data_IF_683669713166
#
_entry.id   IF_683669713166
#
_cell.length_a   1.000
_cell.length_b   1.000
_cell.length_c   1.000
_cell.angle_alpha   90.00
_cell.angle_beta   90.00
_cell.angle_gamma   90.00
#
_symmetry.space_group_name_H-M   'P 1'
#
loop_
_entity.id
_entity.type
_entity.pdbx_description
1 polymer ?
#
# COMPACT_ATOMS: atom_id res chain seq x y z
N UNK A 1 6.09 15.40 -7.55
CA UNK A 1 6.02 14.01 -8.32
C UNK A 1 6.11 14.75 -9.37
N UNK A 2 6.59 14.06 -10.64
CA UNK A 2 6.44 14.54 -12.32
C UNK A 2 5.40 14.89 -12.95
N UNK A 3 4.47 14.25 -12.19
CA UNK A 3 2.74 14.93 -12.88
C UNK A 3 2.29 16.20 -12.08
N UNK A 4 2.83 17.02 -11.24
CA UNK A 4 2.17 17.55 -10.58
C UNK A 4 1.01 17.38 -9.79
N UNK A 5 0.61 18.80 -9.13
CA UNK A 5 -0.74 18.68 -8.25
C UNK A 5 -1.88 18.82 -9.76
N UNK A 6 -2.08 17.78 -10.21
CA UNK A 6 -3.10 18.01 -11.35
C UNK A 6 -4.26 16.60 -11.11
N UNK A 7 -5.07 16.98 -10.47
CA UNK A 7 -6.30 15.55 -11.17
C UNK A 7 -6.52 15.61 -12.21
N UNK A 8 -6.58 14.20 -12.16
CA UNK A 8 -7.31 13.05 -13.69
C UNK A 8 -8.61 12.76 -13.53
N UNK A 9 -8.93 12.38 -11.79
CA UNK A 9 -10.15 12.10 -11.96
C UNK A 9 -11.68 12.33 -12.73
N UNK A 10 -11.99 11.71 -13.70
CA UNK A 10 -12.91 12.09 -14.97
C UNK A 10 -14.27 12.08 -13.93
N UNK A 11 -14.51 11.94 -13.42
CA UNK A 11 -15.95 11.22 -12.35
C UNK A 11 -15.96 12.95 -11.37
N UNK A 12 -14.76 13.41 -10.28
CA UNK A 12 -14.38 14.81 -10.12
C UNK A 12 -14.75 15.82 -11.49
N UNK A 13 -14.61 15.67 -12.65
CA UNK A 13 -14.33 16.91 -13.73
C UNK A 13 -15.74 16.97 -14.27
N UNK A 14 -16.50 15.45 -14.57
CA UNK A 14 -17.89 15.68 -15.14
C UNK A 14 -18.79 15.94 -14.02
N UNK A 15 -18.73 16.23 -12.27
CA UNK A 15 -19.60 16.83 -12.10
C UNK A 15 -19.10 18.05 -12.21
N UNK A 16 -18.00 18.64 -11.77
CA UNK A 16 -17.27 20.40 -11.99
C UNK A 16 -18.20 20.74 -13.97
N UNK A 17 -17.77 20.04 -14.31
CA UNK A 17 -18.26 20.63 -16.01
C UNK A 17 -18.99 19.64 -16.47
N UNK A 18 -20.47 19.19 -16.49
CA UNK A 18 -20.60 17.73 -17.78
C UNK A 18 -20.70 17.83 -18.88
N UNK A 19 -20.15 18.89 -19.84
CA UNK A 19 -19.72 19.14 -20.99
C UNK A 19 -18.36 19.46 -21.48
N UNK A 20 -17.31 19.32 -20.34
CA UNK A 20 -15.98 18.66 -21.12
C UNK A 20 -15.78 17.14 -20.63
N UNK A 21 -15.35 16.79 -21.40
CA UNK A 21 -14.79 15.15 -21.81
C UNK A 21 -13.04 15.35 -20.96
N UNK A 22 -12.72 14.83 -19.99
CA UNK A 22 -11.65 14.86 -20.04
C UNK A 22 -10.58 13.98 -20.83
N UNK A 23 -9.94 15.08 -21.71
CA UNK A 23 -9.40 14.15 -22.67
C UNK A 23 -7.73 13.85 -22.33
N UNK A 24 -7.32 12.97 -21.73
CA UNK A 24 -6.00 12.63 -21.66
C UNK A 24 -5.51 12.51 -22.74
N UNK A 25 -4.35 13.12 -22.65
CA UNK A 25 -3.51 12.90 -23.95
C UNK A 25 -2.61 11.49 -23.59
N UNK A 26 -2.49 10.58 -25.42
CA UNK A 26 -1.75 9.27 -24.94
C UNK A 26 -0.31 9.21 -24.41
N UNK A 27 0.32 10.42 -24.50
CA UNK A 27 1.63 10.85 -23.78
C UNK A 27 1.29 11.01 -22.64
N UNK A 28 0.23 11.76 -21.65
CA UNK A 28 -0.14 11.87 -20.50
C UNK A 28 -0.70 10.28 -19.61
N UNK A 29 -1.35 10.08 -20.44
CA UNK A 29 -1.45 8.58 -19.99
C UNK A 29 -0.22 7.54 -20.11
N UNK A 30 0.17 7.47 -20.74
CA UNK A 30 1.71 6.62 -20.63
C UNK A 30 1.87 7.13 -19.26
N UNK A 31 2.55 8.67 -19.27
CA UNK A 31 3.11 9.10 -17.96
C UNK A 31 2.31 8.43 -16.71
N UNK A 32 1.27 8.48 -16.56
CA UNK A 32 0.26 8.06 -15.64
C UNK A 32 0.27 6.46 -15.15
N UNK A 33 0.19 5.87 -16.50
CA UNK A 33 1.07 4.35 -16.07
C UNK A 33 1.97 4.14 -15.55
N UNK A 34 3.40 4.68 -15.71
CA UNK A 34 5.15 4.20 -15.13
C UNK A 34 4.76 4.65 -14.06
N UNK A 35 4.58 5.94 -13.55
CA UNK A 35 3.74 6.29 -12.24
C UNK A 35 3.10 4.90 -11.59
N UNK A 36 2.18 4.74 -11.82
CA UNK A 36 1.50 3.80 -11.01
C UNK A 36 2.45 2.14 -10.97
N UNK A 37 3.15 2.00 -11.99
CA UNK A 37 4.26 0.98 -12.47
C UNK A 37 5.28 1.04 -11.46
N UNK A 38 5.70 2.08 -11.14
CA UNK A 38 6.67 2.41 -10.35
C UNK A 38 6.16 2.50 -8.89
N UNK A 39 5.06 3.07 -8.72
CA UNK A 39 4.79 2.96 -7.09
C UNK A 39 4.27 1.93 -6.75
N UNK A 40 3.49 0.66 -7.58
CA UNK A 40 3.56 -0.79 -7.47
C UNK A 40 4.53 -1.60 -7.03
N UNK A 41 5.21 -1.52 -7.87
CA UNK A 41 6.87 -2.37 -7.52
C UNK A 41 7.45 -1.81 -6.51
N UNK A 42 7.40 -0.55 -6.01
CA UNK A 42 8.11 -0.07 -4.99
C UNK A 42 7.17 -0.96 -3.68
N UNK A 43 6.17 -0.65 -3.75
CA UNK A 43 5.10 -1.13 -2.52
C UNK A 43 5.44 -2.77 -2.50
N UNK A 44 5.71 -3.26 -3.66
CA UNK A 44 6.13 -4.79 -3.56
C UNK A 44 7.32 -5.32 -2.95
N UNK A 45 8.39 -4.82 -3.90
CA UNK A 45 9.68 -4.58 -3.13
C UNK A 45 9.82 -4.34 -1.44
N UNK A 46 8.97 -3.63 -1.16
CA UNK A 46 8.98 -2.72 0.62
C UNK A 46 8.38 -3.93 1.46
N UNK A 47 7.50 -4.73 0.72
CA UNK A 47 6.80 -5.53 1.35
C UNK A 47 7.90 -7.25 1.02
N UNK A 48 7.96 -7.05 0.21
CA UNK A 48 9.01 -8.14 0.45
C UNK A 48 10.51 -8.33 1.17
N UNK A 49 10.64 -6.90 1.15
CA UNK A 49 12.15 -7.01 2.22
C UNK A 49 11.05 -6.97 3.36
N UNK A 50 10.05 -6.16 4.25
CA UNK A 50 9.45 -6.65 5.47
C UNK A 50 9.50 -8.24 5.57
N UNK A 51 8.41 -9.04 4.99
CA UNK A 51 8.57 -10.19 5.20
C UNK A 51 9.83 -11.37 5.36
N UNK A 52 10.47 -11.13 4.43
CA UNK A 52 12.06 -11.61 4.00
C UNK A 52 12.92 -11.04 5.85
N UNK A 53 12.92 -9.79 6.06
CA UNK A 53 13.68 -9.38 7.73
C UNK A 53 12.75 -10.14 8.77
N UNK A 54 11.39 -10.26 8.12
CA UNK A 54 10.73 -11.15 9.59
C UNK A 54 10.68 -12.39 9.08
N UNK A 55 11.30 -13.40 8.45
CA UNK A 55 11.00 -14.43 7.91
C UNK A 55 11.03 -15.60 8.68
N UNK A 56 11.88 -15.67 9.92
CA UNK A 56 11.52 -16.48 11.01
C UNK A 56 10.41 -16.44 11.99
N UNK A 57 9.62 -15.05 12.08
CA UNK A 57 8.68 -14.96 13.03
C UNK A 57 7.00 -15.48 12.08
N UNK A 58 7.51 -15.34 10.49
CA UNK A 58 6.43 -15.87 9.65
C UNK A 58 6.51 -17.17 9.63
N UNK A 59 7.51 -17.69 9.73
CA UNK A 59 7.51 -19.49 9.57
C UNK A 59 7.25 -20.03 11.30
N UNK A 60 6.92 -19.28 12.15
CA UNK A 60 6.83 -19.76 14.08
C UNK A 60 5.37 -19.46 13.60
N UNK A 61 4.74 -18.77 13.09
CA UNK A 61 3.27 -18.44 12.58
C UNK A 61 2.67 -19.70 12.34
N UNK A 62 3.81 -19.72 11.11
CA UNK A 62 3.00 -20.95 9.71
C UNK A 62 3.02 -22.35 10.69
N UNK A 63 3.98 -22.39 11.54
CA UNK A 63 4.30 -23.59 12.25
C UNK A 63 2.96 -23.88 13.13
N UNK A 64 2.19 -22.53 13.47
CA UNK A 64 1.00 -22.66 15.09
C UNK A 64 -0.39 -22.64 13.91
N UNK A 65 -0.34 -22.24 13.00
CA UNK A 65 -1.62 -22.33 11.85
C UNK A 65 -1.74 -23.55 11.41
N UNK A 66 -0.72 -24.38 11.04
CA UNK A 66 -0.64 -26.18 11.42
C UNK A 66 -1.05 -26.59 12.05
N UNK A 67 -1.05 -26.03 13.23
CA UNK A 67 -1.58 -27.16 14.19
C UNK A 67 -2.78 -26.96 14.66
N UNK A 68 -3.08 -25.54 14.78
CA UNK A 68 -4.58 -25.05 15.38
C UNK A 68 -5.08 -24.60 14.37
N UNK A 69 -5.13 -24.79 12.98
CA UNK A 69 -6.09 -24.09 12.23
C UNK A 69 -6.39 -22.44 12.22
N UNK A 70 -6.46 -21.88 13.55
CA UNK A 70 -7.02 -20.89 13.55
C UNK A 70 -6.30 -20.30 14.49
N UNK A 71 -5.24 -19.11 14.41
CA UNK A 71 -4.97 -18.15 15.50
C UNK A 71 -5.37 -16.58 16.10
N UNK A 72 -5.61 -16.65 17.64
CA UNK A 72 -6.16 -15.34 17.79
C UNK A 72 -4.96 -14.30 18.08
N UNK A 73 -5.67 -13.18 18.06
CA UNK A 73 -4.81 -12.03 18.10
C UNK A 73 -3.34 -11.90 19.31
N UNK A 74 -4.38 -11.93 20.59
CA UNK A 74 -3.31 -12.84 21.51
C UNK A 74 -2.36 -13.76 21.59
N UNK A 75 -2.39 -14.92 20.88
CA UNK A 75 -1.34 -15.86 20.70
C UNK A 75 -0.57 -15.28 19.55
N UNK A 76 -0.91 -14.67 18.59
CA UNK A 76 0.28 -13.96 17.73
C UNK A 76 0.97 -13.14 18.49
N UNK A 77 0.53 -12.18 19.61
CA UNK A 77 1.29 -10.84 20.33
C UNK A 77 2.92 -12.29 21.21
N UNK A 78 2.16 -13.45 21.66
CA UNK A 78 2.70 -14.44 22.32
C UNK A 78 4.04 -14.48 21.38
N UNK A 79 3.25 -15.06 20.25
CA UNK A 79 4.23 -15.97 19.50
C UNK A 79 5.52 -15.00 18.52
N UNK A 80 5.52 -13.65 18.34
CA UNK A 80 5.72 -12.98 17.45
C UNK A 80 6.21 -11.61 18.07
N UNK A 81 5.94 -11.64 19.49
CA UNK A 81 5.31 -9.90 20.08
C UNK A 81 4.82 -9.27 19.78
N UNK A 82 4.58 -8.30 20.88
CA UNK A 82 3.50 -7.13 20.91
C UNK A 82 3.31 -6.25 19.50
N UNK A 83 2.46 -6.33 18.68
CA UNK A 83 2.38 -5.45 18.07
C UNK A 83 3.18 -3.71 18.33
N UNK A 84 4.45 -3.21 17.89
CA UNK A 84 4.80 -2.04 17.47
C UNK A 84 4.10 -1.14 17.00
N UNK A 85 3.66 -0.14 17.67
CA UNK A 85 2.52 1.10 17.19
C UNK A 85 3.27 1.65 16.34
N UNK A 86 3.44 1.82 14.88
CA UNK A 86 4.38 2.86 14.33
C UNK A 86 3.97 3.86 14.91
N UNK A 87 4.93 4.61 15.79
CA UNK A 87 4.50 5.98 16.47
C UNK A 87 4.03 7.07 15.23
N UNK A 88 2.93 7.35 14.92
CA UNK A 88 2.50 8.41 13.75
C UNK A 88 2.79 9.54 14.72
N UNK A 89 4.21 10.11 14.95
CA UNK A 89 4.35 11.51 15.51
C UNK A 89 3.68 12.45 14.54
N UNK A 90 2.78 12.59 14.61
CA UNK A 90 2.67 13.63 13.88
C UNK A 90 2.61 15.02 14.82
N UNK A 91 4.12 15.64 14.74
CA UNK A 91 4.01 16.87 14.81
C UNK A 91 2.90 17.84 14.78
N UNK A 92 2.03 18.02 15.20
CA UNK A 92 1.00 19.15 15.78
C UNK A 92 2.14 20.59 15.05
N UNK A 93 2.11 20.90 14.32
CA UNK A 93 2.42 22.34 13.64
C UNK A 93 1.02 23.07 14.07
#
# INVERSE_FOLDING_TARGET
SELGPVNFDSETFARRNPYEQTIISPDMASKIDAQIKQFTDTGYKMAQRILLKLRKKLDRLANELLKKETIETEEIEKLIGPRKPALVTIKAY
#
